data_IF_980718204294
#
_entry.id   IF_980718204294
#
_cell.length_a   1.000
_cell.length_b   1.000
_cell.length_c   1.000
_cell.angle_alpha   90.00
_cell.angle_beta   90.00
_cell.angle_gamma   90.00
#
_symmetry.space_group_name_H-M   'P 1'
#
loop_
_entity.id
_entity.type
_entity.pdbx_description
1 polymer ?
#
# COMPACT_ATOMS: atom_id res chain seq x y z
N UNK A 1 0.99 45.24 -42.08
CA UNK A 1 1.88 45.18 -40.46
C UNK A 1 1.17 43.66 -40.22
N UNK A 2 2.03 42.68 -40.23
CA UNK A 2 1.38 41.44 -39.61
C UNK A 2 1.94 41.45 -38.17
N UNK A 3 0.61 41.21 -37.28
CA UNK A 3 1.04 41.04 -36.28
C UNK A 3 0.67 40.17 -35.92
N UNK A 4 1.96 39.25 -35.63
CA UNK A 4 2.05 37.51 -35.11
C UNK A 4 1.39 37.67 -34.00
N UNK A 5 0.19 36.81 -33.55
CA UNK A 5 -0.20 36.60 -32.18
C UNK A 5 0.32 35.05 -32.15
N UNK A 6 1.14 35.16 -31.20
CA UNK A 6 1.86 34.12 -30.56
C UNK A 6 0.65 33.53 -29.71
N UNK A 7 0.48 32.66 -29.95
CA UNK A 7 -0.96 31.88 -28.98
C UNK A 7 0.51 30.85 -28.51
N UNK A 8 0.71 31.41 -27.14
CA UNK A 8 1.10 30.79 -26.18
C UNK A 8 0.29 29.56 -25.77
N UNK A 9 0.39 28.29 -26.01
CA UNK A 9 -0.04 27.32 -26.20
C UNK A 9 0.30 26.16 -24.53
N UNK A 10 -0.90 26.85 -23.50
CA UNK A 10 -0.36 26.71 -22.10
C UNK A 10 -1.10 25.04 -22.78
N UNK A 11 0.13 24.62 -22.96
CA UNK A 11 0.49 22.58 -22.39
C UNK A 11 0.26 22.38 -21.18
N UNK A 12 -0.55 22.06 -20.56
CA UNK A 12 -1.37 21.58 -19.20
C UNK A 12 -1.09 20.40 -19.54
N UNK A 13 0.17 19.71 -18.93
CA UNK A 13 0.52 18.61 -18.72
C UNK A 13 -0.15 18.03 -17.78
N UNK A 14 -1.53 17.53 -17.56
CA UNK A 14 -2.08 17.06 -16.58
C UNK A 14 -0.96 15.39 -16.27
N UNK A 15 -0.39 16.06 -15.52
CA UNK A 15 0.37 14.33 -14.48
C UNK A 15 -0.51 14.16 -14.04
N UNK A 16 -1.38 12.55 -14.50
CA UNK A 16 -2.37 11.87 -13.78
C UNK A 16 -1.35 11.03 -13.00
N UNK A 17 -0.99 11.92 -11.55
CA UNK A 17 -0.04 11.35 -10.61
C UNK A 17 -1.01 10.68 -10.16
N UNK A 18 -0.73 8.99 -9.53
CA UNK A 18 -1.46 8.02 -8.66
C UNK A 18 -1.23 8.85 -7.50
N UNK A 19 -2.58 9.57 -7.49
CA UNK A 19 -3.15 9.60 -5.80
C UNK A 19 -2.08 8.52 -4.64
N UNK A 20 -1.14 9.07 -3.87
CA UNK A 20 -0.53 8.66 -2.71
C UNK A 20 -1.22 8.57 -1.57
N UNK A 21 -1.67 7.30 -1.29
CA UNK A 21 -2.89 7.58 -0.12
C UNK A 21 -1.97 7.57 0.78
N UNK A 22 -0.61 7.85 1.05
CA UNK A 22 0.04 8.21 2.75
C UNK A 22 0.35 9.76 2.60
N UNK A 23 -0.02 10.19 1.48
CA UNK A 23 0.20 11.55 1.47
C UNK A 23 -0.84 12.34 2.17
N UNK A 24 0.11 14.03 2.73
CA UNK A 24 -0.41 14.49 3.67
C UNK A 24 -0.52 13.60 5.17
N UNK A 25 0.10 12.50 5.45
CA UNK A 25 0.75 11.73 6.29
C UNK A 25 2.21 12.10 6.90
N UNK A 26 1.77 11.75 8.63
CA UNK A 26 3.28 11.70 8.78
C UNK A 26 3.62 10.36 9.12
N UNK A 27 4.53 9.51 9.52
CA UNK A 27 5.39 8.03 9.55
C UNK A 27 5.70 8.25 11.23
N UNK A 28 4.84 7.37 11.75
CA UNK A 28 5.56 7.11 13.44
C UNK A 28 6.39 6.40 13.39
N UNK A 29 6.32 6.02 14.50
CA UNK A 29 7.22 4.42 14.83
C UNK A 29 7.16 3.25 14.15
N UNK A 30 7.88 2.23 13.69
CA UNK A 30 7.11 1.13 13.43
C UNK A 30 7.05 0.28 14.49
N UNK A 31 5.97 -0.75 14.58
CA UNK A 31 6.07 -1.87 15.21
C UNK A 31 5.79 -3.02 14.82
N UNK A 32 5.69 -4.07 15.68
CA UNK A 32 5.83 -5.52 15.29
C UNK A 32 4.76 -5.98 15.06
N UNK A 33 3.77 -5.54 15.91
CA UNK A 33 2.06 -6.49 15.88
C UNK A 33 1.12 -5.24 15.56
N UNK A 34 0.44 -5.35 14.69
CA UNK A 34 -1.04 -4.75 14.59
C UNK A 34 -2.05 -5.48 15.26
N UNK A 35 -3.29 -5.17 15.79
CA UNK A 35 -4.56 -6.12 15.91
C UNK A 35 -5.39 -5.82 14.88
N UNK A 36 -5.62 -7.25 14.01
CA UNK A 36 -6.57 -7.23 12.97
C UNK A 36 -8.20 -6.66 12.75
N UNK A 37 -8.28 -7.02 14.09
CA UNK A 37 -10.12 -6.68 14.44
C UNK A 37 -10.11 -5.20 14.41
N UNK A 38 -9.24 -4.19 14.69
CA UNK A 38 -9.13 -2.68 14.27
C UNK A 38 -8.75 -2.39 12.40
N UNK A 39 -8.37 -3.12 12.21
CA UNK A 39 -7.82 -2.98 10.33
C UNK A 39 -9.11 -3.58 9.51
N UNK A 40 -9.16 -2.48 8.45
CA UNK A 40 -9.64 -2.75 7.44
C UNK A 40 -8.76 -3.74 6.68
N UNK A 41 -9.47 -4.40 5.24
CA UNK A 41 -8.95 -5.21 4.09
C UNK A 41 -7.92 -4.67 3.55
N UNK A 42 -6.54 -5.81 3.12
CA UNK A 42 -5.36 -4.71 2.91
C UNK A 42 -5.26 -4.29 1.08
N UNK A 43 -4.62 -3.13 0.96
CA UNK A 43 -4.59 -3.03 -0.55
C UNK A 43 -2.96 -3.08 -0.81
N UNK A 44 -2.85 -3.60 -1.45
CA UNK A 44 -1.45 -3.90 -2.08
C UNK A 44 -1.22 -2.55 -3.12
N UNK A 45 -0.23 -1.61 -3.19
CA UNK A 45 0.22 -0.95 -3.56
C UNK A 45 1.13 -1.27 -4.84
N UNK A 46 2.00 -1.76 -4.56
CA UNK A 46 2.96 -2.26 -5.49
C UNK A 46 3.61 -3.52 -4.70
N UNK A 47 4.52 -4.34 -5.28
CA UNK A 47 5.63 -4.84 -5.24
C UNK A 47 6.41 -5.31 -3.25
N UNK A 48 6.38 -3.69 -3.13
CA UNK A 48 7.01 -3.67 -1.76
C UNK A 48 5.72 -2.99 -0.72
N UNK A 49 4.54 -2.90 -1.05
CA UNK A 49 3.85 -1.73 -0.01
C UNK A 49 2.44 -2.73 0.13
N UNK A 50 2.23 -2.68 1.27
CA UNK A 50 0.92 -3.38 1.67
C UNK A 50 0.16 -2.40 2.58
N UNK A 51 -0.97 -1.88 2.40
CA UNK A 51 -1.54 -0.57 3.25
C UNK A 51 -2.66 -1.54 4.02
N UNK A 52 -2.92 -1.56 5.64
CA UNK A 52 -4.10 -1.62 6.01
C UNK A 52 -4.43 -0.13 6.65
N UNK A 53 -6.13 0.11 6.36
CA UNK A 53 -6.53 1.14 7.19
C UNK A 53 -7.32 0.91 8.45
N UNK A 54 -7.12 1.63 9.84
CA UNK A 54 -7.37 1.34 10.99
C UNK A 54 -8.59 2.32 10.99
N UNK A 55 -8.25 3.67 10.35
CA UNK A 55 -9.53 4.42 10.50
C UNK A 55 -9.26 5.77 9.27
N UNK A 56 -10.32 6.87 9.60
CA UNK A 56 -10.04 7.60 8.85
C UNK A 56 -8.85 8.39 9.12
N UNK A 57 -8.12 8.14 10.22
CA UNK A 57 -6.59 8.97 10.31
C UNK A 57 -5.31 8.16 11.16
N UNK A 58 -5.70 6.94 10.48
CA UNK A 58 -4.64 5.94 10.76
C UNK A 58 -4.37 5.25 9.40
N UNK A 59 -3.32 4.68 9.22
CA UNK A 59 -2.88 4.03 7.50
C UNK A 59 -1.47 3.17 8.24
N UNK A 60 -1.55 1.81 8.29
CA UNK A 60 -0.45 1.04 8.29
C UNK A 60 0.14 0.77 6.90
N UNK A 61 1.75 1.15 6.96
CA UNK A 61 2.41 0.55 5.90
C UNK A 61 3.17 -0.50 6.12
N UNK A 62 3.10 -1.41 5.34
CA UNK A 62 4.21 -3.03 5.53
C UNK A 62 4.53 -3.40 4.35
N UNK A 63 5.22 -4.33 4.25
CA UNK A 63 5.84 -4.93 2.67
C UNK A 63 6.42 -6.53 2.97
N UNK A 64 6.92 -6.49 2.69
CA UNK A 64 7.49 -8.16 2.24
C UNK A 64 9.05 -7.79 2.85
N UNK A 65 9.42 -8.97 3.15
CA UNK A 65 10.71 -8.82 3.73
C UNK A 65 11.71 -9.18 2.61
N UNK A 66 12.94 -9.01 2.26
CA UNK A 66 13.25 -8.77 0.96
C UNK A 66 12.27 -8.83 -0.27
N UNK A 67 12.56 -9.43 -1.43
CA UNK A 67 11.87 -9.18 -2.54
C UNK A 67 10.33 -10.22 -2.76
N UNK A 68 9.37 -10.01 -3.13
CA UNK A 68 8.52 -10.90 -3.15
C UNK A 68 7.55 -10.56 -4.38
N UNK A 69 8.03 -11.22 -5.89
CA UNK A 69 7.96 -10.90 -7.23
C UNK A 69 6.13 -10.88 -7.38
N UNK A 70 5.69 -11.96 -6.74
CA UNK A 70 4.17 -12.48 -6.78
C UNK A 70 2.90 -10.99 -5.80
N UNK A 71 3.69 -10.17 -5.09
CA UNK A 71 3.00 -9.19 -4.66
C UNK A 71 2.46 -8.25 -6.07
N UNK A 72 1.36 -8.35 -6.07
CA UNK A 72 0.68 -7.42 -7.14
C UNK A 72 -0.39 -6.59 -6.69
N UNK A 73 -1.02 -5.66 -7.51
CA UNK A 73 -2.28 -5.02 -7.15
C UNK A 73 -2.98 -5.73 -7.63
N UNK A 74 -4.30 -5.34 -7.37
CA UNK A 74 -5.27 -6.32 -7.28
C UNK A 74 -5.63 -7.90 -7.16
N UNK A 75 -4.46 -8.80 -6.52
CA UNK A 75 -4.14 -9.66 -6.14
C UNK A 75 -4.68 -10.14 -4.66
N UNK A 76 -5.49 -10.79 -4.58
CA UNK A 76 -5.42 -11.09 -3.25
C UNK A 76 -4.93 -12.11 -2.18
N UNK A 77 -4.74 -10.84 -1.20
CA UNK A 77 -3.69 -11.33 0.02
C UNK A 77 -4.24 -12.40 0.77
N UNK A 78 -3.55 -13.60 0.44
CA UNK A 78 -3.86 -14.86 2.57
C UNK A 78 -2.83 -14.87 2.81
N UNK A 79 -3.16 -14.72 4.48
CA UNK A 79 -2.41 -14.32 5.41
C UNK A 79 -2.45 -15.28 6.69
N UNK A 80 -1.26 -16.03 7.04
CA UNK A 80 -1.52 -16.56 8.24
C UNK A 80 -1.49 -15.93 9.39
N UNK A 81 -2.77 -15.99 10.29
CA UNK A 81 -2.69 -15.29 11.18
C UNK A 81 -3.17 -15.93 12.24
N UNK A 82 -2.03 -15.85 13.67
CA UNK A 82 -2.22 -16.85 14.79
C UNK A 82 -2.60 -15.15 16.11
N UNK A 83 -3.64 -15.85 16.35
CA UNK A 83 -3.98 -15.25 17.83
C UNK A 83 -4.87 -13.56 17.15
N UNK A 84 -5.39 -13.67 16.55
CA UNK A 84 -5.79 -12.24 16.35
C UNK A 84 -5.06 -10.79 15.90
N UNK A 85 -3.61 -10.96 15.99
CA UNK A 85 -2.59 -10.78 15.17
C UNK A 85 -2.33 -10.65 14.05
N UNK A 86 -1.59 -9.24 13.60
CA UNK A 86 -0.63 -9.65 12.13
C UNK A 86 0.59 -9.18 12.74
N UNK A 87 1.87 -9.93 12.73
CA UNK A 87 3.09 -9.34 13.14
C UNK A 87 3.92 -9.90 12.28
N UNK A 88 5.40 -8.81 12.33
CA UNK A 88 6.60 -9.22 11.61
C UNK A 88 6.85 -10.42 11.46
N UNK A 89 7.18 -11.11 10.38
CA UNK A 89 7.58 -12.32 10.05
C UNK A 89 6.37 -13.32 9.53
N UNK A 90 5.31 -12.63 10.02
CA UNK A 90 3.84 -13.37 9.49
C UNK A 90 3.72 -13.97 8.28
N UNK A 91 3.53 -15.21 7.93
CA UNK A 91 3.68 -15.75 6.56
C UNK A 91 2.05 -15.10 5.60
N UNK A 92 2.78 -14.86 4.26
CA UNK A 92 1.35 -14.42 3.01
C UNK A 92 2.06 -14.60 1.88
N UNK A 93 0.69 -15.21 1.55
CA UNK A 93 0.55 -15.74 -0.21
C UNK A 93 -0.22 -14.35 -0.50
N UNK A 94 -0.24 -14.44 -2.01
CA UNK A 94 -1.09 -13.50 -3.46
C UNK A 94 -2.14 -14.94 -3.73
N UNK A 95 -3.16 -14.48 -4.25
CA UNK A 95 -3.65 -15.55 -5.77
C UNK A 95 -4.38 -13.93 -6.50
N UNK A 96 -3.66 -14.28 -7.38
CA UNK A 96 -4.18 -13.18 -8.66
C UNK A 96 -5.62 -13.53 -9.32
N UNK A 97 -6.48 -12.80 -9.88
CA UNK A 97 -7.49 -12.95 -10.00
C UNK A 97 -7.86 -13.79 -10.93
N UNK A 98 -9.24 -14.71 -10.77
CA UNK A 98 -9.50 -16.15 -11.92
C UNK A 98 -8.56 -17.09 -12.08
N UNK A 99 -7.17 -17.10 -10.91
CA UNK A 99 -6.91 -18.33 -10.11
C UNK A 99 -6.86 -18.91 -8.73
N UNK A 100 -6.66 -20.03 -8.42
CA UNK A 100 -6.87 -20.73 -7.16
C UNK A 100 -5.82 -21.21 -6.80
N UNK A 101 -4.37 -21.11 -7.31
CA UNK A 101 -3.03 -21.44 -6.83
C UNK A 101 -2.53 -20.50 -6.13
N UNK A 102 -2.34 -20.24 -4.69
CA UNK A 102 -1.43 -19.37 -4.07
C UNK A 102 -0.38 -19.27 -4.90
N UNK A 103 0.28 -18.42 -4.30
CA UNK A 103 1.92 -17.64 -4.83
C UNK A 103 2.89 -18.77 -3.87
N UNK A 104 3.92 -18.58 -3.89
CA UNK A 104 5.12 -18.72 -2.87
C UNK A 104 4.66 -17.79 -2.22
N UNK A 105 5.43 -18.29 -0.79
CA UNK A 105 5.23 -17.39 0.51
C UNK A 105 6.44 -16.48 1.08
N UNK A 106 5.85 -15.14 1.01
CA UNK A 106 6.28 -14.15 1.47
C UNK A 106 6.09 -13.98 3.27
N UNK A 107 6.86 -13.28 3.65
CA UNK A 107 6.93 -12.40 5.19
C UNK A 107 7.01 -11.22 5.11
N UNK A 108 5.53 -10.65 6.26
CA UNK A 108 6.05 -9.11 6.45
C UNK A 108 7.02 -8.46 7.42
N UNK A 109 7.56 -7.53 6.63
CA UNK A 109 8.15 -6.58 7.50
C UNK A 109 7.85 -5.30 8.73
N UNK A 110 8.18 -5.22 9.38
CA UNK A 110 7.33 -4.08 10.71
C UNK A 110 6.37 -3.26 9.92
N UNK A 111 4.98 -2.66 10.83
CA UNK A 111 4.14 -2.13 10.57
C UNK A 111 4.07 -0.67 11.03
N UNK A 112 4.48 0.28 10.32
CA UNK A 112 4.87 1.80 10.32
C UNK A 112 3.22 2.36 10.21
N UNK A 113 2.97 3.04 11.82
CA UNK A 113 1.28 4.02 11.34
C UNK A 113 1.99 5.70 10.39
N UNK A 114 1.28 5.87 9.26
CA UNK A 114 0.91 7.04 8.83
C UNK A 114 -0.53 7.76 9.33
N UNK A 115 -0.39 8.69 10.36
CA UNK A 115 -1.56 9.30 10.67
C UNK A 115 -1.38 11.03 10.16
N UNK A 116 -2.79 11.00 9.75
CA UNK A 116 -2.83 12.72 9.36
C UNK A 116 -2.80 13.80 9.94
N UNK A 117 -1.83 14.97 9.75
CA UNK A 117 -1.21 16.02 10.54
C UNK A 117 -2.52 16.81 10.48
N UNK A 118 -2.82 17.26 11.77
CA UNK A 118 -4.12 18.18 12.26
C UNK A 118 -3.79 19.72 11.78
#
# INVERSE_FOLDING_TARGET
MTRVLLAAALALTLVAGKSDPLAGRIAGKPVRCVDLQQLGGPEIVDSQTILYRQSGRRIWKTGPVGECPSLQRFDTLVVDVFGGQLCRNDRFRTVSAGMSIPSATCRFRDFTPYDRVK
#
